data_IF_373024436634
#
_entry.id   IF_373024436634
#
_cell.length_a   1.000
_cell.length_b   1.000
_cell.length_c   1.000
_cell.angle_alpha   90.00
_cell.angle_beta   90.00
_cell.angle_gamma   90.00
#
_symmetry.space_group_name_H-M   'P 1'
#
loop_
_entity.id
_entity.type
_entity.pdbx_description
1 polymer ?
#
# COMPACT_ATOMS: atom_id res chain seq x y z
N UNK A 1 12.43 12.62 43.40
CA UNK A 1 11.96 13.81 43.17
C UNK A 1 11.54 13.74 42.05
N UNK A 2 12.12 13.46 40.89
CA UNK A 2 12.06 13.95 39.81
C UNK A 2 11.30 12.66 39.14
N UNK A 3 10.59 11.60 39.77
CA UNK A 3 10.48 10.45 39.18
C UNK A 3 8.66 10.99 38.31
N UNK A 4 8.29 11.88 38.17
CA UNK A 4 7.51 13.01 37.38
C UNK A 4 7.29 11.78 35.72
N UNK A 5 8.56 13.20 35.32
CA UNK A 5 8.07 12.22 34.05
C UNK A 5 8.81 10.49 33.61
N UNK A 6 9.49 10.15 34.52
CA UNK A 6 9.68 8.92 34.05
C UNK A 6 8.44 7.76 34.91
N UNK A 7 7.37 8.28 35.18
CA UNK A 7 6.76 7.93 35.61
C UNK A 7 5.68 8.08 34.61
N UNK A 8 5.32 9.33 34.15
CA UNK A 8 4.76 9.83 32.16
C UNK A 8 5.34 8.81 31.28
N UNK A 9 6.73 8.61 30.85
CA UNK A 9 7.02 7.89 29.92
C UNK A 9 6.43 6.44 30.08
N UNK A 10 6.67 5.82 31.37
CA UNK A 10 6.15 4.37 31.49
C UNK A 10 4.66 4.00 31.15
N UNK A 11 4.03 5.49 31.51
CA UNK A 11 2.23 4.99 31.38
C UNK A 11 2.34 5.24 29.68
N UNK A 12 3.22 6.30 29.22
CA UNK A 12 2.67 6.29 27.64
C UNK A 12 3.10 5.03 26.94
N UNK A 13 4.47 4.87 27.67
CA UNK A 13 4.73 3.33 26.96
C UNK A 13 4.33 2.44 27.17
N UNK A 14 4.01 2.25 28.21
CA UNK A 14 2.78 0.89 29.06
C UNK A 14 1.45 0.89 28.67
N UNK A 15 1.09 1.58 27.89
CA UNK A 15 -0.52 1.63 27.50
C UNK A 15 -0.68 0.45 26.57
N UNK A 16 -1.30 -0.75 26.52
CA UNK A 16 -1.57 -1.63 25.64
C UNK A 16 -2.57 -1.33 24.10
N UNK A 17 -3.61 -0.08 24.72
CA UNK A 17 -4.06 0.08 24.10
C UNK A 17 -3.47 0.97 22.62
N UNK A 18 -2.86 1.58 23.28
CA UNK A 18 -2.09 2.78 22.76
C UNK A 18 -1.54 2.01 21.81
N UNK A 19 -0.52 0.84 22.02
CA UNK A 19 0.84 0.19 20.94
C UNK A 19 -0.30 -0.40 20.24
N UNK A 20 -1.49 -1.01 20.53
CA UNK A 20 -2.24 -1.93 19.39
C UNK A 20 -3.13 -0.71 18.61
N UNK A 21 -3.14 0.41 19.02
CA UNK A 21 -3.65 1.35 17.11
C UNK A 21 -2.59 1.63 17.27
N UNK A 22 -1.11 2.14 17.84
CA UNK A 22 -0.23 2.03 16.52
C UNK A 22 0.39 1.24 15.62
N UNK A 23 -0.19 -0.51 15.91
CA UNK A 23 0.46 -1.75 15.28
C UNK A 23 -1.14 -1.16 14.23
N UNK A 24 -2.03 -1.09 14.59
CA UNK A 24 -2.86 -0.65 13.53
C UNK A 24 -2.75 0.05 12.52
N UNK A 25 -2.45 1.51 13.12
CA UNK A 25 -1.98 2.61 11.98
C UNK A 25 -0.93 2.00 11.48
N UNK A 26 0.00 1.55 12.01
CA UNK A 26 1.18 1.07 10.80
C UNK A 26 0.65 -0.33 9.82
N UNK A 27 -0.27 -0.64 10.09
CA UNK A 27 -0.95 -1.77 9.33
C UNK A 27 -1.57 -1.43 7.99
N UNK A 28 -2.91 -0.15 8.51
CA UNK A 28 -3.24 0.41 7.41
C UNK A 28 -2.58 1.13 6.20
N UNK A 29 -1.28 1.65 7.34
CA UNK A 29 -0.49 2.44 6.16
C UNK A 29 0.61 1.50 5.15
N UNK A 30 0.72 0.42 5.25
CA UNK A 30 0.91 -0.74 4.71
C UNK A 30 0.10 -1.20 3.57
N UNK A 31 -1.49 -1.72 3.77
CA UNK A 31 -2.65 -1.73 3.37
C UNK A 31 -2.84 -0.73 2.52
N UNK A 32 -2.28 0.50 2.69
CA UNK A 32 -2.73 1.81 1.83
C UNK A 32 -1.99 1.85 0.27
N UNK A 33 -0.74 1.27 0.59
CA UNK A 33 0.67 1.60 -0.24
C UNK A 33 0.35 0.14 -1.75
N UNK A 34 -0.14 -1.14 -0.80
CA UNK A 34 -0.44 -1.82 -1.15
C UNK A 34 -1.55 -1.58 -2.35
N UNK A 35 -2.64 -1.41 -1.80
CA UNK A 35 -3.90 -0.84 -2.30
C UNK A 35 -3.72 0.00 -3.38
N UNK A 36 -3.36 1.14 -3.07
CA UNK A 36 -2.51 1.92 -4.57
C UNK A 36 -1.61 1.32 -5.16
N UNK A 37 -1.01 0.25 -4.86
CA UNK A 37 -0.21 -0.14 -6.09
C UNK A 37 -1.22 -0.98 -7.12
N UNK A 38 -1.89 -1.97 -6.07
CA UNK A 38 -2.64 -2.97 -6.86
C UNK A 38 -3.64 -1.94 -8.09
N UNK A 39 -3.52 -0.62 -7.79
CA UNK A 39 -4.72 -0.18 -8.31
C UNK A 39 -4.36 0.91 -9.56
N UNK A 40 -3.54 0.96 -9.38
CA UNK A 40 -2.19 1.40 -10.56
C UNK A 40 -1.90 0.13 -11.52
N UNK A 41 -2.02 -0.78 -11.46
CA UNK A 41 -1.66 -2.06 -11.81
C UNK A 41 -2.75 -1.60 -13.13
N UNK A 42 -4.33 -1.51 -12.80
CA UNK A 42 -5.35 -1.31 -13.65
C UNK A 42 -4.61 -0.50 -15.23
N UNK A 43 -4.17 0.47 -15.08
CA UNK A 43 -3.40 1.09 -16.15
C UNK A 43 -2.16 0.24 -16.92
N UNK A 44 -1.88 -0.33 -16.42
CA UNK A 44 -0.77 -0.93 -17.00
C UNK A 44 -1.05 -1.23 -18.75
N UNK A 45 -1.82 -1.82 -18.64
CA UNK A 45 -2.05 -2.29 -20.54
C UNK A 45 -1.95 -1.33 -21.59
N UNK A 46 -3.22 -0.14 -20.74
CA UNK A 46 -3.39 1.17 -21.70
C UNK A 46 -2.12 2.03 -21.49
N UNK A 47 -1.25 2.06 -20.34
CA UNK A 47 0.06 2.81 -20.46
C UNK A 47 1.00 2.22 -21.82
N UNK A 48 0.95 0.72 -21.51
CA UNK A 48 1.77 0.26 -23.13
C UNK A 48 1.18 0.59 -23.98
N UNK A 49 0.05 0.60 -24.25
CA UNK A 49 -0.42 0.97 -25.88
C UNK A 49 -0.09 2.47 -25.96
N UNK A 50 -0.29 3.44 -25.02
CA UNK A 50 -0.09 4.44 -25.93
C UNK A 50 0.89 5.36 -26.89
N UNK A 51 1.77 4.53 -26.39
CA UNK A 51 3.01 5.10 -27.29
C UNK A 51 2.40 4.46 -29.03
N UNK A 52 1.71 3.79 -29.19
CA UNK A 52 1.13 3.10 -30.64
C UNK A 52 -0.13 4.35 -31.11
N UNK A 53 -0.60 5.03 -30.11
CA UNK A 53 -1.53 5.77 -30.38
C UNK A 53 -1.00 7.40 -30.75
N UNK A 54 0.42 7.36 -30.12
CA UNK A 54 0.39 8.85 -30.23
C UNK A 54 1.50 9.14 -31.20
N UNK A 55 1.45 9.93 -32.26
CA UNK A 55 2.49 10.30 -33.27
C UNK A 55 4.20 10.54 -33.21
N UNK A 56 4.37 10.12 -33.74
CA UNK A 56 5.92 9.71 -33.49
C UNK A 56 6.49 10.68 -35.19
N UNK A 57 7.93 11.35 -34.81
CA UNK A 57 8.68 11.23 -35.76
C UNK A 57 9.13 10.32 -36.86
N UNK A 58 9.36 9.47 -36.33
CA UNK A 58 9.73 8.11 -37.14
C UNK A 58 9.45 6.40 -36.28
N UNK A 59 9.10 5.88 -36.82
CA UNK A 59 8.93 3.95 -36.72
C UNK A 59 9.92 4.16 -35.70
N UNK A 60 11.07 3.89 -35.61
CA UNK A 60 12.63 4.14 -34.56
C UNK A 60 12.08 4.74 -33.17
N UNK A 61 11.40 5.96 -33.15
CA UNK A 61 11.49 6.75 -32.23
C UNK A 61 9.65 6.06 -31.66
N UNK A 62 8.81 5.51 -32.21
CA UNK A 62 7.93 5.17 -31.63
C UNK A 62 8.17 3.25 -31.27
N UNK A 63 9.12 2.47 -31.41
CA UNK A 63 9.48 1.30 -31.42
C UNK A 63 10.06 1.79 -30.06
N UNK A 64 11.11 2.77 -29.74
CA UNK A 64 11.74 2.68 -28.85
C UNK A 64 10.98 3.26 -27.67
N UNK A 65 10.00 3.79 -27.42
CA UNK A 65 8.88 4.45 -27.21
C UNK A 65 8.12 3.51 -26.30
N UNK A 66 7.61 2.47 -27.19
CA UNK A 66 7.21 1.48 -26.73
C UNK A 66 7.56 0.48 -26.11
N UNK A 67 8.41 0.11 -26.42
CA UNK A 67 9.92 -0.97 -25.73
C UNK A 67 10.30 -0.17 -24.32
N UNK A 68 10.14 1.20 -24.12
CA UNK A 68 10.01 1.66 -22.84
C UNK A 68 9.00 1.12 -21.87
N UNK A 69 8.04 1.74 -22.53
CA UNK A 69 6.32 1.52 -21.83
C UNK A 69 6.51 -0.07 -21.43
N UNK A 70 7.05 -0.76 -22.51
CA UNK A 70 6.72 -2.35 -21.85
C UNK A 70 7.51 -2.56 -20.30
N UNK A 71 8.95 -1.79 -20.55
CA UNK A 71 9.80 -2.34 -19.73
C UNK A 71 9.36 -1.72 -18.15
N UNK A 72 8.71 -0.75 -18.20
CA UNK A 72 8.27 0.35 -17.15
C UNK A 72 6.44 -0.87 -16.45
N UNK A 73 6.17 -1.19 -17.26
CA UNK A 73 4.63 -1.94 -16.82
C UNK A 73 5.63 -3.24 -16.35
N UNK A 74 6.57 -3.93 -16.88
CA UNK A 74 7.37 -5.13 -16.45
C UNK A 74 8.09 -5.06 -14.83
N UNK A 75 8.46 -3.50 -14.64
CA UNK A 75 9.23 -3.24 -13.76
C UNK A 75 8.16 -2.82 -12.61
N UNK A 76 6.76 -2.10 -12.58
CA UNK A 76 5.50 -2.22 -12.07
C UNK A 76 5.03 -3.30 -11.49
N UNK A 77 4.61 -4.66 -12.23
CA UNK A 77 4.24 -5.68 -11.62
C UNK A 77 5.01 -6.53 -11.10
N UNK A 78 6.45 -6.39 -10.96
CA UNK A 78 7.80 -6.57 -10.42
C UNK A 78 7.72 -6.53 -8.98
N UNK A 79 7.99 -4.86 -8.65
CA UNK A 79 7.62 -4.51 -7.68
C UNK A 79 6.66 -4.90 -6.95
N UNK A 80 5.15 -4.47 -7.60
CA UNK A 80 4.12 -5.15 -6.68
C UNK A 80 4.55 -6.41 -6.30
N UNK A 81 5.11 -7.12 -6.97
CA UNK A 81 5.08 -8.56 -6.62
C UNK A 81 5.68 -8.91 -5.35
N UNK A 82 7.61 -8.03 -5.39
CA UNK A 82 8.10 -8.10 -4.27
C UNK A 82 7.17 -7.66 -3.06
N UNK A 83 6.61 -6.42 -3.03
CA UNK A 83 5.75 -5.62 -2.25
C UNK A 83 5.14 -6.68 -1.49
N UNK A 84 4.32 -7.46 -2.07
CA UNK A 84 3.50 -8.32 -1.64
C UNK A 84 4.26 -9.44 -0.69
N UNK A 85 5.63 -9.52 -1.13
CA UNK A 85 5.97 -10.95 -0.92
C UNK A 85 6.66 -10.45 0.83
N UNK A 86 7.02 -9.01 1.05
CA UNK A 86 7.79 -8.35 1.54
C UNK A 86 7.33 -8.64 3.22
N UNK A 87 8.50 -8.98 3.78
CA UNK A 87 7.97 -9.54 5.37
C UNK A 87 7.08 -8.63 5.92
N UNK A 88 6.90 -7.19 6.32
CA UNK A 88 6.02 -6.12 6.89
C UNK A 88 4.73 -6.59 5.85
N UNK A 89 4.28 -6.88 4.73
CA UNK A 89 3.08 -6.96 4.47
C UNK A 89 2.60 -8.62 4.42
N UNK A 90 3.37 -9.45 4.56
CA UNK A 90 3.17 -10.80 5.25
C UNK A 90 2.79 -10.55 6.47
N UNK A 91 3.58 -9.68 7.36
CA UNK A 91 2.96 -9.84 8.55
C UNK A 91 1.58 -8.68 8.72
N UNK A 92 1.78 -7.88 7.63
CA UNK A 92 -0.32 -7.29 7.74
C UNK A 92 -0.97 -8.25 7.50
N UNK A 93 -1.03 -9.20 6.71
CA UNK A 93 -1.69 -10.16 6.14
C UNK A 93 -2.25 -10.97 6.98
N UNK A 94 -0.84 -11.62 7.96
CA UNK A 94 -1.32 -12.60 8.50
C UNK A 94 -2.17 -11.84 10.46
N UNK A 95 -1.67 -10.46 10.59
CA UNK A 95 -2.40 -9.85 11.42
C UNK A 95 -4.36 -9.67 11.07
N UNK A 96 -4.41 -10.10 9.58
CA UNK A 96 -5.97 -9.18 9.23
C UNK A 96 -6.25 -11.05 8.95
N UNK A 97 -5.45 -12.20 8.47
CA UNK A 97 -6.16 -13.11 8.71
C UNK A 97 -6.62 -13.18 10.33
N UNK A 98 -5.60 -13.26 11.48
CA UNK A 98 -5.86 -13.16 12.29
C UNK A 98 -7.14 -12.95 12.82
N UNK A 99 -7.43 -11.58 13.02
CA UNK A 99 -8.77 -10.79 13.57
C UNK A 99 -9.77 -11.27 12.70
N UNK A 100 -10.01 -11.80 11.42
CA UNK A 100 -10.98 -12.50 11.01
C UNK A 100 -11.43 -13.48 11.82
N UNK A 101 -10.31 -14.46 12.04
CA UNK A 101 -10.36 -15.73 12.28
C UNK A 101 -11.09 -15.68 13.84
N UNK A 102 -10.81 -14.71 14.45
CA UNK A 102 -10.99 -14.37 16.01
C UNK A 102 -12.77 -13.85 16.01
N UNK A 103 -13.08 -13.04 15.18
CA UNK A 103 -14.07 -12.15 14.91
C UNK A 103 -14.85 -12.29 13.90
N UNK A 104 -15.08 -13.01 13.15
CA UNK A 104 -15.42 -13.59 11.64
C UNK A 104 -17.10 -12.29 11.60
N UNK A 105 -17.78 -12.31 12.31
CA UNK A 105 -19.24 -11.55 12.42
C UNK A 105 -18.59 -10.38 12.73
N UNK A 106 -17.83 -9.47 13.31
CA UNK A 106 -17.55 -8.46 13.82
C UNK A 106 -17.14 -7.60 12.60
N UNK A 107 -16.90 -7.91 11.83
CA UNK A 107 -15.92 -7.79 10.81
C UNK A 107 -16.64 -6.63 9.73
N UNK A 108 -16.54 -5.54 9.37
CA UNK A 108 -17.68 -5.01 8.93
C UNK A 108 -16.53 -4.60 7.44
N UNK A 109 -17.21 -4.85 5.99
CA UNK A 109 -16.54 -4.25 4.80
C UNK A 109 -16.46 -2.55 5.00
N UNK A 110 -15.12 -2.92 4.57
CA UNK A 110 -14.49 -1.43 4.11
C UNK A 110 -15.27 -0.76 3.00
N UNK A 111 -15.62 0.22 3.22
CA UNK A 111 -15.82 1.08 2.09
C UNK A 111 -14.97 2.74 2.05
N UNK A 112 -15.16 3.10 0.31
CA UNK A 112 -14.58 4.18 0.57
C UNK A 112 -15.14 5.74 0.98
N UNK A 113 -16.67 5.68 1.21
CA UNK A 113 -17.12 6.65 1.57
C UNK A 113 -17.03 7.08 3.25
N UNK A 114 -16.81 5.39 4.01
CA UNK A 114 -15.63 5.75 5.53
C UNK A 114 -14.70 6.35 5.28
N UNK A 115 -14.03 6.32 4.41
CA UNK A 115 -12.57 6.95 4.51
C UNK A 115 -12.23 7.42 3.51
N UNK A 116 -12.92 8.85 2.57
CA UNK A 116 -12.66 9.21 1.64
C UNK A 116 -11.41 9.88 1.01
N UNK A 117 -10.34 9.73 2.35
CA UNK A 117 -9.02 10.42 1.96
C UNK A 117 -8.07 9.42 2.21
N UNK A 118 -8.33 8.43 1.99
CA UNK A 118 -7.59 7.07 2.85
C UNK A 118 -6.42 6.94 2.03
N UNK A 119 -6.78 7.26 0.52
CA UNK A 119 -6.01 6.58 -0.67
C UNK A 119 -4.82 7.66 -1.17
N UNK A 120 -4.93 9.29 -0.36
CA UNK A 120 -4.73 10.04 -0.21
C UNK A 120 -3.05 9.81 0.29
N UNK A 121 -1.98 10.46 -0.64
CA UNK A 121 -0.64 9.72 -0.04
C UNK A 121 -0.60 11.35 0.46
N UNK A 122 0.62 11.83 1.33
CA UNK A 122 1.50 12.81 1.98
C UNK A 122 2.68 13.19 1.04
N UNK A 123 3.10 12.16 0.14
CA UNK A 123 4.20 12.47 -0.70
C UNK A 123 3.70 13.93 -1.78
#
# INVERSE_FOLDING_TARGET
>A
MDSKPVVADERASGDPQSAEEAQLNVAMERLKVLYSKARALRDTIPRMLEPLVQKHPSPDVMFNAFMKAVEDAQADVRDFTELMKDEESKRVFAQADKSREENPFGIKPWKHTADPDWLKTDA
#
